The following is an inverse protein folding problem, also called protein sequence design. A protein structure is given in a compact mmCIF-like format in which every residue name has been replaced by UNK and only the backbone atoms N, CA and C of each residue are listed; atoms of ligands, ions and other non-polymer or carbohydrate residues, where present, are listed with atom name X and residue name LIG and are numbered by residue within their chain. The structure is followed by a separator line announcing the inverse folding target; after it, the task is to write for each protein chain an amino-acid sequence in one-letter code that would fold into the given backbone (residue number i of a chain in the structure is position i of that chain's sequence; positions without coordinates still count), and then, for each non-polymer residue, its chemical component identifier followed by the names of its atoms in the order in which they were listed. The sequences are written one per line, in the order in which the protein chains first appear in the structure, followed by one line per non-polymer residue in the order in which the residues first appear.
data_IF_798840145976
#
_entry.id   IF_798840145976
#
_cell.length_a   1.000
_cell.length_b   1.000
_cell.length_c   1.000
_cell.angle_alpha   90.00
_cell.angle_beta   90.00
_cell.angle_gamma   90.00
#
_symmetry.space_group_name_H-M   'P 1'
#
loop_
_entity.id
_entity.type
_entity.pdbx_description
1 polymer ?
#
# COMPACT_ATOMS: atom_id res chain seq x y z
N UNK A 1 34.06 17.25 15.99
CA UNK A 1 32.74 16.15 15.76
C UNK A 1 32.91 15.01 14.61
N UNK A 2 32.97 14.09 14.01
CA UNK A 2 33.11 13.22 13.15
C UNK A 2 31.88 12.70 13.33
N UNK A 3 31.24 12.87 11.50
CA UNK A 3 29.95 12.26 11.30
C UNK A 3 29.83 10.73 11.45
N UNK A 4 30.93 10.15 11.72
CA UNK A 4 30.98 8.24 11.86
C UNK A 4 31.03 8.19 13.42
N UNK A 5 31.20 9.12 14.39
CA UNK A 5 30.95 8.96 15.70
C UNK A 5 29.46 9.12 16.31
N UNK A 6 28.65 10.03 15.44
CA UNK A 6 27.16 10.30 14.96
C UNK A 6 26.42 9.14 15.14
N UNK A 7 26.89 7.91 14.16
CA UNK A 7 25.95 7.00 13.72
C UNK A 7 25.91 5.64 14.22
N UNK A 8 27.00 5.44 15.95
CA UNK A 8 27.21 4.43 16.92
C UNK A 8 26.72 4.64 18.19
N UNK A 9 25.95 5.88 18.24
CA UNK A 9 25.14 5.91 19.15
C UNK A 9 23.11 6.04 19.04
N UNK A 10 23.21 5.71 18.38
CA UNK A 10 21.72 5.66 18.01
C UNK A 10 20.96 4.43 18.59
N UNK A 11 20.75 3.50 19.91
CA UNK A 11 20.69 2.40 19.97
C UNK A 11 19.41 2.96 21.33
N UNK A 12 18.34 4.08 21.25
CA UNK A 12 17.62 4.28 22.04
C UNK A 12 16.27 3.42 22.27
N UNK A 13 16.59 2.40 23.19
CA UNK A 13 15.37 1.83 23.73
C UNK A 13 14.77 2.75 24.48
N UNK A 14 13.19 3.32 23.78
CA UNK A 14 12.13 3.99 25.15
C UNK A 14 11.37 2.56 25.26
N UNK A 15 12.05 2.61 26.36
CA UNK A 15 10.61 1.75 27.35
C UNK A 15 9.57 2.89 27.52
N UNK A 16 9.26 3.08 27.00
CA UNK A 16 7.80 4.36 27.56
C UNK A 16 6.80 3.62 27.71
N UNK A 17 6.05 3.62 29.25
CA UNK A 17 4.90 3.55 29.78
C UNK A 17 3.61 4.19 28.89
N UNK A 18 3.16 3.46 28.50
CA UNK A 18 1.93 3.87 27.86
C UNK A 18 0.71 4.96 28.82
N UNK A 19 0.88 6.17 28.30
CA UNK A 19 -0.60 6.85 29.02
C UNK A 19 -1.42 6.72 27.47
N UNK A 20 -2.38 6.30 27.14
CA UNK A 20 -3.71 6.48 26.13
C UNK A 20 -4.00 7.71 25.68
N UNK A 21 -3.40 8.56 25.34
CA UNK A 21 -3.89 9.49 24.11
C UNK A 21 -4.32 9.70 23.10
N UNK A 22 -5.62 9.40 22.29
CA UNK A 22 -6.37 9.21 20.99
C UNK A 22 -5.30 9.14 20.03
N UNK A 23 -5.44 8.08 19.25
CA UNK A 23 -5.34 7.39 17.81
C UNK A 23 -4.61 8.36 16.96
N UNK A 24 -3.42 7.92 17.09
CA UNK A 24 -3.09 7.27 15.49
C UNK A 24 -1.42 6.59 15.77
N UNK A 25 -1.50 5.35 16.15
CA UNK A 25 -0.21 5.07 16.27
C UNK A 25 0.27 4.29 14.36
N UNK A 26 0.88 5.04 14.39
CA UNK A 26 2.34 4.68 12.91
C UNK A 26 2.75 3.71 13.22
N UNK A 27 2.30 2.78 12.58
CA UNK A 27 3.16 1.50 11.89
C UNK A 27 4.20 1.97 11.62
N UNK A 28 5.72 1.72 11.86
CA UNK A 28 6.82 2.25 11.37
C UNK A 28 6.85 1.03 10.26
N UNK A 29 7.20 1.17 9.25
CA UNK A 29 7.26 0.30 7.84
C UNK A 29 8.15 -0.78 8.40
N UNK A 30 7.86 -2.19 8.69
CA UNK A 30 8.94 -2.96 8.55
C UNK A 30 9.97 -3.37 7.14
N UNK A 31 11.18 -3.20 7.14
CA UNK A 31 11.88 -3.04 6.05
C UNK A 31 11.72 -4.31 5.42
N UNK A 32 11.24 -4.15 4.23
CA UNK A 32 11.57 -4.51 3.13
C UNK A 32 11.65 -6.26 2.43
N UNK A 33 10.54 -7.15 3.63
CA UNK A 33 10.22 -8.33 3.77
C UNK A 33 8.97 -8.73 3.66
N UNK A 34 8.45 -9.81 3.31
CA UNK A 34 7.47 -10.37 3.49
C UNK A 34 6.77 -10.38 4.97
N UNK A 35 5.56 -9.51 5.07
CA UNK A 35 5.08 -9.65 6.30
C UNK A 35 4.74 -10.86 6.55
N UNK A 36 4.43 -11.19 7.92
CA UNK A 36 4.37 -12.81 8.60
C UNK A 36 3.01 -12.71 8.34
N UNK A 37 2.40 -13.41 7.60
CA UNK A 37 0.73 -13.87 7.25
C UNK A 37 0.58 -15.28 8.08
N UNK A 38 -0.77 -15.01 8.76
CA UNK A 38 -1.24 -15.33 9.85
C UNK A 38 -2.48 -16.90 9.83
N UNK A 39 -3.38 -16.25 8.13
CA UNK A 39 -4.22 -17.31 8.26
C UNK A 39 -3.96 -17.88 6.66
N UNK A 40 -3.41 -17.20 5.70
CA UNK A 40 -3.22 -17.03 4.26
C UNK A 40 -1.44 -18.03 4.27
N UNK A 41 -1.55 -19.39 3.27
CA UNK A 41 -0.17 -19.55 3.03
C UNK A 41 1.06 -18.92 2.33
N UNK A 42 2.14 -19.19 2.42
CA UNK A 42 3.40 -18.22 1.93
C UNK A 42 3.03 -17.79 0.30
N UNK A 43 2.50 -19.00 -0.44
CA UNK A 43 2.31 -19.20 -1.63
C UNK A 43 1.08 -17.95 -2.17
N UNK A 44 -0.30 -18.28 -1.17
CA UNK A 44 -1.11 -17.14 -1.59
C UNK A 44 -0.87 -15.93 -1.08
N UNK A 45 -0.06 -15.65 -0.35
CA UNK A 45 0.87 -14.27 -0.25
C UNK A 45 1.74 -13.60 -1.18
N UNK A 46 2.29 -14.67 -1.64
CA UNK A 46 3.28 -14.03 -2.95
C UNK A 46 2.38 -13.76 -4.40
N UNK A 47 1.44 -14.42 -4.15
CA UNK A 47 0.72 -14.61 -5.75
C UNK A 47 0.04 -13.24 -5.52
N UNK A 48 -0.97 -12.89 -4.12
CA UNK A 48 -1.66 -11.63 -4.36
C UNK A 48 -0.85 -10.70 -4.39
N UNK A 49 0.65 -10.73 -3.71
CA UNK A 49 1.49 -9.60 -4.06
C UNK A 49 1.98 -9.04 -5.74
N UNK A 50 2.04 -10.59 -6.37
CA UNK A 50 2.07 -10.54 -7.79
C UNK A 50 0.86 -9.52 -8.60
N UNK A 51 0.02 -10.34 -8.13
CA UNK A 51 -1.75 -9.75 -8.48
C UNK A 51 -1.85 -8.58 -8.24
N UNK A 52 -1.50 -8.09 -7.29
CA UNK A 52 -1.75 -6.59 -6.51
C UNK A 52 -1.41 -5.25 -7.84
N UNK A 53 0.41 -6.23 -7.80
CA UNK A 53 1.36 -5.05 -8.30
C UNK A 53 0.73 -4.93 -10.01
N UNK A 54 0.13 -5.98 -10.39
CA UNK A 54 -0.37 -5.80 -11.62
C UNK A 54 -1.56 -5.12 -12.05
N UNK A 55 -2.74 -5.38 -10.83
CA UNK A 55 -4.05 -4.50 -10.86
C UNK A 55 -3.82 -3.29 -11.04
N UNK A 56 -2.81 -2.42 -9.79
CA UNK A 56 -2.25 -1.09 -10.06
C UNK A 56 -0.79 -0.75 -9.83
N UNK A 57 -0.08 -1.18 -11.10
CA UNK A 57 1.27 -1.07 -10.88
C UNK A 57 1.76 0.26 -11.37
N UNK A 58 2.36 0.59 -10.24
CA UNK A 58 3.18 1.92 -9.61
C UNK A 58 4.63 1.43 -9.82
N UNK A 59 5.48 1.97 -10.44
CA UNK A 59 6.43 1.76 -11.16
C UNK A 59 7.33 2.90 -9.55
N UNK A 60 6.95 3.59 -8.99
CA UNK A 60 7.74 4.40 -8.05
C UNK A 60 7.60 3.81 -6.60
N UNK A 61 6.57 3.08 -6.45
CA UNK A 61 6.46 1.83 -5.38
C UNK A 61 7.42 0.78 -4.83
N UNK A 62 7.93 0.54 -3.98
CA UNK A 62 8.26 -0.56 -3.79
C UNK A 62 7.32 -1.82 -3.41
N UNK A 63 7.35 -3.05 -2.45
CA UNK A 63 6.59 -3.67 -2.34
C UNK A 63 5.38 -3.45 -1.11
N UNK A 64 6.36 -2.85 -0.14
CA UNK A 64 6.17 -2.59 1.05
C UNK A 64 4.34 -2.15 1.24
N UNK A 65 3.73 -1.12 0.62
CA UNK A 65 1.99 -1.05 0.03
C UNK A 65 1.45 -2.34 -0.35
N UNK A 66 2.07 -2.67 -0.96
CA UNK A 66 1.35 -3.92 -1.72
C UNK A 66 1.12 -4.99 -0.66
N UNK A 67 2.29 -5.56 0.26
CA UNK A 67 2.27 -6.57 1.35
C UNK A 67 1.55 -5.68 2.62
N UNK A 68 1.31 -4.21 2.58
CA UNK A 68 0.11 -4.36 3.44
C UNK A 68 -1.69 -4.37 3.12
N UNK A 69 -1.27 -4.62 1.45
CA UNK A 69 -2.72 -5.26 1.07
C UNK A 69 -2.81 -6.59 1.13
N UNK A 70 -1.81 -7.50 0.60
CA UNK A 70 -2.13 -8.72 1.17
C UNK A 70 -2.34 -9.16 2.94
N UNK A 71 -2.06 -8.24 3.66
CA UNK A 71 -1.74 -8.34 4.93
C UNK A 71 -3.51 -7.88 5.20
N UNK A 72 -4.18 -7.08 5.12
CA UNK A 72 -5.08 -6.68 4.76
C UNK A 72 -6.72 -7.95 4.60
N UNK A 73 -6.10 -8.36 3.60
CA UNK A 73 -6.38 -9.55 2.72
C UNK A 73 -6.66 -10.65 3.99
N UNK A 74 -5.15 -10.84 4.03
CA UNK A 74 -4.93 -12.17 5.61
C UNK A 74 -5.82 -11.79 6.45
N UNK A 75 -6.35 -10.56 7.47
CA UNK A 75 -6.82 -9.89 7.83
C UNK A 75 -8.30 -10.74 7.94
N UNK A 76 -8.73 -10.11 6.50
CA UNK A 76 -9.92 -10.13 6.57
C UNK A 76 -10.12 -12.33 6.39
N UNK A 77 -9.56 -13.24 5.71
CA UNK A 77 -9.52 -14.10 5.34
C UNK A 77 -9.55 -15.03 7.22
N UNK A 78 -8.34 -14.49 7.72
CA UNK A 78 -8.81 -14.42 9.09
C UNK A 78 -10.24 -14.42 10.16
N UNK A 79 -11.17 -13.36 9.65
CA UNK A 79 -12.09 -13.32 10.47
C UNK A 79 -13.25 -13.65 9.50
N UNK A 80 -13.57 -13.93 8.75
CA UNK A 80 -14.10 -14.76 7.27
C UNK A 80 -13.94 -16.19 6.82
N UNK A 81 -14.10 -17.13 6.79
CA UNK A 81 -13.73 -18.41 6.20
C UNK A 81 -14.27 -18.17 4.76
N UNK A 82 -15.15 -17.85 4.38
CA UNK A 82 -15.53 -17.71 3.04
C UNK A 82 -14.54 -16.82 2.41
N UNK A 83 -14.23 -15.85 2.63
CA UNK A 83 -12.93 -15.24 2.40
C UNK A 83 -11.75 -15.87 2.46
N UNK A 84 -11.67 -16.34 3.06
CA UNK A 84 -10.26 -17.75 2.93
C UNK A 84 -10.08 -18.45 2.08
N UNK A 85 -11.52 -18.85 1.93
CA UNK A 85 -11.76 -20.14 0.83
C UNK A 85 -11.99 -19.28 -0.68
N UNK A 86 -12.44 -18.59 -0.63
CA UNK A 86 -12.21 -17.42 -2.04
C UNK A 86 -10.87 -17.50 -2.82
N UNK A 87 -10.19 -17.00 -1.44
CA UNK A 87 -8.59 -16.62 -1.86
C UNK A 87 -7.89 -18.22 -2.18
N UNK A 88 -7.85 -19.16 -1.76
CA UNK A 88 -7.41 -20.24 -1.43
C UNK A 88 -7.68 -20.40 -3.39
N UNK A 89 -8.93 -20.98 -3.79
CA UNK A 89 -9.86 -21.13 -4.86
C UNK A 89 -8.84 -19.91 -5.97
N UNK A 90 -9.40 -19.03 -5.97
CA UNK A 90 -8.88 -17.89 -6.97
C UNK A 90 -7.39 -17.93 -7.08
N UNK A 91 -6.25 -18.50 -6.25
CA UNK A 91 -5.24 -18.82 -6.28
C UNK A 91 -4.76 -19.82 -7.17
N UNK A 92 -5.36 -21.10 -6.57
CA UNK A 92 -5.53 -22.22 -7.57
C UNK A 92 -5.93 -22.08 -9.09
N UNK A 93 -6.93 -21.49 -9.45
CA UNK A 93 -7.61 -21.23 -10.20
C UNK A 93 -6.07 -20.20 -11.47
N UNK A 94 -5.71 -19.65 -11.01
CA UNK A 94 -4.53 -18.86 -11.64
C UNK A 94 -3.07 -19.81 -11.97
N UNK A 95 -3.08 -20.65 -11.11
CA UNK A 95 -2.01 -21.48 -10.99
C UNK A 95 -2.08 -22.77 -12.40
N UNK A 96 -3.30 -23.08 -12.36
CA UNK A 96 -4.10 -24.07 -13.03
C UNK A 96 -4.02 -23.73 -14.95
N UNK A 97 -3.21 -22.96 -14.78
CA UNK A 97 -2.56 -22.74 -16.96
C UNK A 97 -1.35 -23.49 -16.82
N UNK A 98 -0.77 -24.72 -16.34
CA UNK A 98 0.61 -24.98 -16.00
C UNK A 98 1.51 -24.52 -15.56
N UNK A 99 1.63 -23.42 -15.26
CA UNK A 99 2.65 -22.95 -14.64
C UNK A 99 2.40 -22.27 -13.32
N UNK A 100 2.75 -22.45 -11.87
CA UNK A 100 2.29 -21.10 -11.17
C UNK A 100 2.21 -19.49 -11.56
N UNK A 101 1.39 -19.03 -11.12
CA UNK A 101 1.41 -17.42 -11.38
C UNK A 101 2.43 -16.42 -11.45
N UNK A 102 3.28 -17.16 -10.00
CA UNK A 102 4.19 -16.10 -9.63
C UNK A 102 5.60 -16.67 -10.59
N UNK A 103 5.83 -17.51 -11.00
CA UNK A 103 6.46 -17.84 -12.49
C UNK A 103 6.13 -17.32 -13.75
N UNK A 104 5.03 -16.66 -13.92
CA UNK A 104 4.87 -16.13 -15.48
C UNK A 104 5.15 -15.36 -15.61
N UNK A 105 5.67 -14.25 -16.61
CA UNK A 105 6.02 -12.95 -16.47
C UNK A 105 4.84 -11.69 -16.28
N UNK A 106 5.40 -10.85 -16.19
CA UNK A 106 4.76 -10.09 -15.92
C UNK A 106 3.15 -9.89 -17.09
N UNK A 107 3.50 -9.68 -18.50
CA UNK A 107 2.94 -9.93 -19.34
C UNK A 107 1.73 -10.95 -19.44
N UNK A 108 2.12 -12.12 -18.72
CA UNK A 108 1.54 -13.48 -18.71
C UNK A 108 0.58 -13.23 -17.65
N UNK A 109 1.44 -12.48 -16.28
CA UNK A 109 0.39 -12.70 -15.50
C UNK A 109 -1.10 -11.67 -15.31
N UNK A 110 -0.62 -10.33 -16.29
CA UNK A 110 -1.79 -9.24 -16.90
C UNK A 110 -2.95 -10.17 -17.49
N UNK A 111 -2.09 -11.12 -18.57
CA UNK A 111 -3.23 -11.94 -19.51
C UNK A 111 -4.30 -12.54 -18.58
N UNK A 112 -3.77 -13.44 -17.32
CA UNK A 112 -4.14 -14.35 -16.77
C UNK A 112 -5.06 -13.42 -15.76
N UNK A 113 -5.16 -12.51 -15.32
CA UNK A 113 -5.47 -11.98 -14.64
C UNK A 113 -6.65 -11.17 -15.33
N UNK A 114 -6.76 -10.53 -16.86
CA UNK A 114 -7.63 -10.42 -17.66
C UNK A 114 -8.78 -11.15 -17.23
N UNK A 115 -8.63 -12.14 -17.58
CA UNK A 115 -9.39 -13.84 -18.14
C UNK A 115 -10.36 -13.64 -16.64
N UNK A 116 -9.82 -13.43 -15.42
CA UNK A 116 -10.73 -13.68 -14.33
C UNK A 116 -11.02 -12.60 -13.86
N UNK A 117 -11.41 -11.17 -14.41
CA UNK A 117 -11.61 -9.68 -13.81
C UNK A 117 -13.02 -9.86 -13.45
N UNK A 118 -13.44 -10.61 -13.97
CA UNK A 118 -15.22 -10.56 -13.56
C UNK A 118 -15.50 -11.26 -12.00
N UNK A 119 -14.61 -12.62 -12.13
CA UNK A 119 -14.96 -12.80 -10.92
C UNK A 119 -14.71 -12.55 -9.28
N UNK A 120 -15.79 -13.01 -8.60
CA UNK A 120 -15.66 -12.96 -7.24
C UNK A 120 -14.39 -12.47 -6.61
N UNK A 121 -13.38 -13.68 -7.04
CA UNK A 121 -12.15 -13.65 -6.47
C UNK A 121 -11.07 -12.37 -6.84
N UNK A 122 -11.01 -11.85 -8.00
CA UNK A 122 -10.03 -10.70 -8.85
C UNK A 122 -10.77 -9.03 -8.17
N UNK A 123 -12.60 -9.26 -7.94
CA UNK A 123 -13.45 -8.10 -7.69
C UNK A 123 -13.14 -7.99 -5.84
N UNK A 124 -12.69 -9.38 -4.93
CA UNK A 124 -12.36 -9.34 -4.05
C UNK A 124 -11.05 -8.41 -3.47
N UNK A 125 -10.43 -8.88 -4.32
CA UNK A 125 -8.54 -8.34 -4.05
C UNK A 125 -8.43 -6.64 -4.76
N UNK A 126 -9.17 -6.87 -5.98
CA UNK A 126 -9.50 -5.31 -6.26
C UNK A 126 -9.98 -4.46 -5.34
N UNK A 127 -11.01 -4.37 -4.70
CA UNK A 127 -11.28 -3.74 -4.46
C UNK A 127 -10.57 -3.57 -2.51
N UNK A 128 -10.24 -4.67 -2.00
CA UNK A 128 -9.16 -4.45 -0.82
C UNK A 128 -8.01 -3.70 -1.22
N UNK A 129 -7.52 -3.57 -1.90
CA UNK A 129 -6.40 -3.22 -2.58
C UNK A 129 -6.34 -1.64 -2.69
N UNK A 130 -7.78 -1.05 -3.52
CA UNK A 130 -8.19 0.31 -3.77
C UNK A 130 -8.12 1.01 -2.20
N UNK A 131 -8.80 -0.16 -1.59
CA UNK A 131 -9.21 0.80 -0.19
C UNK A 131 -7.41 0.90 0.81
N UNK A 132 -6.86 -0.06 0.48
CA UNK A 132 -6.09 -0.33 1.39
C UNK A 132 -4.41 0.46 0.85
N UNK A 133 -4.26 0.11 -0.60
CA UNK A 133 -2.80 0.91 -1.07
C UNK A 133 -3.33 2.12 -1.46
N UNK A 134 -4.36 2.93 -1.18
CA UNK A 134 -4.25 4.94 -1.91
C UNK A 134 -4.88 5.06 -0.09
N UNK A 135 -5.24 4.28 0.70
CA UNK A 135 -5.07 5.02 2.16
C UNK A 135 -3.67 4.75 3.26
N UNK A 136 -2.99 4.40 2.27
CA UNK A 136 -1.43 3.87 2.94
C UNK A 136 -1.08 5.80 3.40
N UNK A 137 -0.77 6.30 3.91
CA UNK A 137 0.74 7.32 4.40
C UNK A 137 1.65 7.00 3.79
N UNK A 138 2.63 6.09 3.62
CA UNK A 138 3.56 5.96 2.49
C UNK A 138 3.17 6.00 1.60
N UNK A 139 2.14 5.59 0.47
CA UNK A 139 1.92 5.84 -0.70
C UNK A 139 1.67 7.27 -1.39
N UNK A 140 1.03 7.64 -0.17
CA UNK A 140 0.42 9.71 -0.07
C UNK A 140 2.22 10.28 -0.02
N UNK A 141 2.92 10.18 0.86
CA UNK A 141 4.37 10.57 0.52
C UNK A 141 4.34 10.50 -1.13
N UNK A 142 4.74 8.99 -1.84
CA UNK A 142 5.44 9.10 -2.64
C UNK A 142 4.86 10.07 -3.85
N UNK A 143 3.73 9.67 -3.61
CA UNK A 143 2.39 10.50 -4.74
C UNK A 143 2.53 11.87 -4.20
N UNK A 144 3.35 12.64 -3.51
CA UNK A 144 2.72 13.76 -2.98
C UNK A 144 1.92 14.34 -2.53
N UNK A 145 0.55 13.34 -2.04
CA UNK A 145 -0.27 14.02 -1.66
C UNK A 145 -0.12 13.57 0.55
N UNK A 146 -0.67 14.79 0.45
CA UNK A 146 -0.61 15.91 1.56
C UNK A 146 -1.07 15.03 3.15
N UNK A 147 -2.55 14.31 2.49
CA UNK A 147 -3.20 13.42 3.53
C UNK A 147 -3.83 14.24 3.72
N UNK A 148 -5.53 14.02 4.08
CA UNK A 148 -6.93 14.84 4.42
C UNK A 148 -6.41 15.90 5.49
N UNK A 149 -6.59 17.04 4.51
CA UNK A 149 -7.23 18.28 5.50
C UNK A 149 -8.29 18.77 5.86
N UNK A 150 -9.32 18.41 6.21
CA UNK A 150 -10.38 18.26 7.21
C UNK A 150 -10.32 19.51 8.20
N UNK A 151 -9.36 18.90 9.03
CA UNK A 151 -8.75 18.86 10.29
C UNK A 151 -8.31 20.07 10.74
N UNK A 152 -7.49 20.44 9.45
CA UNK A 152 -6.90 21.32 9.44
C UNK A 152 -6.83 22.85 8.81
N UNK A 153 -8.62 22.98 8.53
CA UNK A 153 -9.44 24.00 7.82
C UNK A 153 -9.32 23.96 5.99
N UNK A 154 -8.93 22.41 5.80
CA UNK A 154 -9.09 22.80 4.15
C UNK A 154 -7.91 23.09 3.36
N UNK A 155 -7.69 22.78 2.27
CA UNK A 155 -6.70 22.86 1.72
C UNK A 155 -6.05 24.08 1.54
N UNK A 156 -6.50 25.18 1.75
CA UNK A 156 -5.93 26.22 1.26
C UNK A 156 -4.54 26.77 1.51
N UNK A 157 -4.13 26.26 2.45
CA UNK A 157 -3.02 26.55 3.68
C UNK A 157 -2.74 25.01 3.63
N UNK A 158 -3.07 24.27 3.36
CA UNK A 158 -2.00 22.80 3.07
C UNK A 158 -2.01 22.03 1.82
N UNK A 159 -1.21 22.54 0.95
CA UNK A 159 -0.76 21.97 -0.67
C UNK A 159 -1.47 22.29 -1.65
N UNK A 160 -2.46 22.95 -1.29
CA UNK A 160 -3.16 23.77 -2.80
C UNK A 160 -2.61 23.75 -3.49
N UNK A 161 -1.73 25.13 -3.36
CA UNK A 161 -0.79 25.52 -3.97
C UNK A 161 0.58 25.19 -3.98
N UNK A 162 0.82 23.89 -3.72
CA UNK A 162 2.18 23.34 -3.72
C UNK A 162 2.30 22.46 -5.34
N UNK A 163 2.01 23.08 -6.06
CA UNK A 163 1.97 22.33 -7.41
C UNK A 163 3.38 22.28 -8.17
N UNK A 164 4.71 21.15 -7.90
CA UNK A 164 5.99 21.47 -8.68
C UNK A 164 5.46 21.26 -10.05
N UNK A 165 4.62 20.78 -11.01
CA UNK A 165 4.59 21.11 -12.47
C UNK A 165 4.31 21.81 -13.42
N UNK A 166 3.31 22.73 -12.74
CA UNK A 166 3.67 24.17 -13.25
C UNK A 166 4.29 25.50 -12.56
N UNK A 167 5.10 26.31 -13.35
CA UNK A 167 5.39 27.50 -13.13
C UNK A 167 4.42 28.31 -11.51
N UNK A 168 4.35 29.40 -11.25
CA UNK A 168 4.05 29.83 -10.42
C UNK A 168 3.39 30.94 -10.95
N UNK A 169 1.80 31.44 -10.91
CA UNK A 169 1.16 32.40 -11.17
C UNK A 169 2.15 33.51 -11.58
N UNK A 170 2.30 34.43 -12.97
CA UNK A 170 2.62 35.87 -12.98
C UNK A 170 1.35 36.42 -11.76
N UNK A 171 2.28 37.80 -11.02
CA UNK A 171 1.53 38.50 -10.23
C UNK A 171 0.01 38.98 -10.43
N UNK A 172 0.35 39.12 -11.97
CA UNK A 172 -0.72 40.16 -12.73
C UNK A 172 -2.04 39.23 -12.88
N UNK A 173 -1.72 37.98 -12.19
CA UNK A 173 -3.15 36.55 -12.37
C UNK A 173 -2.92 36.00 -11.14
N UNK A 174 -2.32 36.79 -10.02
CA UNK A 174 -2.45 36.37 -8.04
C UNK A 174 -3.32 37.68 -7.60
N UNK A 175 -4.68 37.49 -7.34
CA UNK A 175 -5.09 38.88 -6.64
C UNK A 175 -4.54 39.00 -5.50
N UNK A 176 -4.31 40.24 -5.07
CA UNK A 176 -3.86 40.41 -3.41
C UNK A 176 -4.67 40.43 -3.02
N UNK A 177 -4.58 39.19 -1.15
CA UNK A 177 -5.73 38.91 -0.51
C UNK A 177 -6.12 39.95 0.53
N UNK A 178 -7.67 39.86 0.63
CA UNK A 178 -8.08 41.23 0.88
C UNK A 178 -7.76 41.22 2.58
#
# INVERSE_FOLDING_TARGET
MKRREFLKAGALVVVGTAAATSGVVGLATAAGGAPQLTTLEPHQGETLLKMTRRIFPHKQLDDGPYWSVVHDIDAAAKSDSTVAKLISEGVETLDAAGKRFVDLTEKEQTAALKKIEATPFFQKVHSVELQSLYSDPAVWKVFGYQGPAYKFGGYIHKGFNDLTWLPDPPESASPKPA
#
